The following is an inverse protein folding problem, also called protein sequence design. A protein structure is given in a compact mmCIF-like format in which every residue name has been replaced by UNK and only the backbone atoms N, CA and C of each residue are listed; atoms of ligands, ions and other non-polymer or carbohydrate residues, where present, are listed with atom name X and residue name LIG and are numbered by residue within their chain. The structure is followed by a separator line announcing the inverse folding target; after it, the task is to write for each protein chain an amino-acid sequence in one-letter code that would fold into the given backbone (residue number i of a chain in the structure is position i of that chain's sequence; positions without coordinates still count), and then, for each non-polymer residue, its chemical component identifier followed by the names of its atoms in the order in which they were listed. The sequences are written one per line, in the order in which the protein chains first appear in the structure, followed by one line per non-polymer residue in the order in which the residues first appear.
data_IF_309927506044
#
_entry.id   IF_309927506044
#
_cell.length_a   1.000
_cell.length_b   1.000
_cell.length_c   1.000
_cell.angle_alpha   90.00
_cell.angle_beta   90.00
_cell.angle_gamma   90.00
#
_symmetry.space_group_name_H-M   'P 1'
#
loop_
_entity.id
_entity.type
_entity.pdbx_description
1 polymer ?
#
# COMPACT_ATOMS: atom_id res chain seq x y z
N UNK A 1 41.30 -5.43 26.55
CA UNK A 1 41.14 -4.94 25.24
C UNK A 1 40.05 -6.21 24.84
N UNK A 2 38.59 -5.38 25.12
CA UNK A 2 37.81 -6.34 24.88
C UNK A 2 37.58 -6.51 23.10
N UNK A 3 37.32 -8.10 22.43
CA UNK A 3 37.12 -7.98 21.06
C UNK A 3 35.81 -7.09 20.90
N UNK A 4 36.31 -6.16 19.18
CA UNK A 4 35.08 -6.04 18.24
C UNK A 4 34.26 -7.69 17.68
N UNK A 5 33.23 -7.59 18.82
CA UNK A 5 32.17 -8.66 17.96
C UNK A 5 31.59 -8.31 16.45
N UNK A 6 31.94 -8.91 15.89
CA UNK A 6 30.97 -8.40 14.44
C UNK A 6 29.57 -7.31 14.76
N UNK A 7 29.10 -6.81 14.17
CA UNK A 7 27.58 -6.27 14.44
C UNK A 7 26.94 -7.07 13.47
N UNK A 8 26.47 -8.18 14.02
CA UNK A 8 25.36 -9.02 13.31
C UNK A 8 24.35 -8.27 13.02
N UNK A 9 24.84 -7.67 11.38
CA UNK A 9 23.50 -7.69 10.73
C UNK A 9 21.73 -7.11 11.23
N UNK A 10 21.97 -6.24 12.32
CA UNK A 10 20.62 -5.53 12.26
C UNK A 10 19.97 -5.26 11.20
N UNK A 11 20.55 -4.90 9.82
CA UNK A 11 19.99 -4.39 8.94
C UNK A 11 19.42 -5.78 8.22
N UNK A 12 19.74 -6.59 8.85
CA UNK A 12 19.07 -7.83 7.74
C UNK A 12 17.78 -8.43 8.39
N UNK A 13 17.78 -7.98 9.27
CA UNK A 13 16.72 -8.97 10.17
C UNK A 13 15.26 -8.43 9.84
N UNK A 14 14.39 -9.55 9.77
CA UNK A 14 13.13 -9.44 9.42
C UNK A 14 12.11 -8.05 9.59
N UNK A 15 12.08 -7.85 11.36
CA UNK A 15 12.00 -7.03 12.13
C UNK A 15 12.59 -5.40 10.98
N UNK A 16 13.31 -5.18 10.91
CA UNK A 16 13.91 -4.14 10.15
C UNK A 16 13.73 -4.21 8.32
N UNK A 17 13.44 -5.23 8.08
CA UNK A 17 12.81 -5.04 6.69
C UNK A 17 11.19 -4.32 6.58
N UNK A 18 10.28 -5.19 7.57
CA UNK A 18 9.44 -4.73 7.94
C UNK A 18 8.98 -2.84 8.45
N UNK A 19 10.20 -2.69 9.31
CA UNK A 19 10.36 -1.04 9.49
C UNK A 19 10.98 -0.63 8.19
N UNK A 20 11.24 -0.75 7.98
CA UNK A 20 11.57 0.05 6.24
C UNK A 20 10.39 0.24 5.51
N UNK A 21 9.86 -1.16 5.37
CA UNK A 21 8.43 -0.96 4.18
C UNK A 21 7.69 0.10 5.27
N UNK A 22 7.63 -0.27 6.07
CA UNK A 22 6.19 0.84 6.93
C UNK A 22 6.53 2.01 6.36
N UNK A 23 8.17 2.30 6.67
CA UNK A 23 8.57 3.85 6.61
C UNK A 23 8.61 4.44 5.08
N UNK A 24 8.62 3.06 4.06
CA UNK A 24 8.56 3.91 3.19
C UNK A 24 7.26 4.00 2.44
N UNK A 25 6.53 3.15 3.00
CA UNK A 25 5.10 3.29 2.24
C UNK A 25 4.59 4.75 3.52
N UNK A 26 4.46 4.87 4.58
CA UNK A 26 4.46 6.06 5.03
C UNK A 26 4.56 7.49 4.25
N UNK A 27 5.90 7.47 3.98
CA UNK A 27 6.57 8.71 3.03
C UNK A 27 6.07 8.79 1.62
N UNK A 28 5.78 7.71 0.71
CA UNK A 28 5.01 7.67 -0.80
C UNK A 28 3.64 7.86 -0.29
N UNK A 29 2.72 7.06 0.61
CA UNK A 29 1.29 7.37 0.31
C UNK A 29 1.34 8.82 1.19
N UNK A 30 1.81 9.50 2.18
CA UNK A 30 1.61 10.72 2.94
C UNK A 30 2.32 11.85 2.43
N UNK A 31 3.48 11.49 2.10
CA UNK A 31 4.40 13.16 2.13
C UNK A 31 4.95 12.88 0.55
N UNK A 32 4.80 11.84 -0.05
CA UNK A 32 5.28 12.11 -1.74
C UNK A 32 4.16 12.53 -2.39
N UNK A 33 4.28 13.16 -3.64
CA UNK A 33 2.91 12.99 -4.34
C UNK A 33 3.18 11.58 -5.39
N UNK A 34 1.96 11.30 -5.27
CA UNK A 34 1.98 9.72 -5.95
C UNK A 34 1.60 9.38 -7.31
N UNK A 35 2.44 10.61 -8.05
CA UNK A 35 2.75 10.85 -9.44
C UNK A 35 4.24 10.27 -9.70
N UNK A 36 4.30 9.46 -9.01
CA UNK A 36 5.75 8.62 -9.56
C UNK A 36 5.05 6.89 -9.35
N UNK A 37 4.10 6.65 -10.21
CA UNK A 37 4.01 5.02 -10.44
C UNK A 37 4.76 3.93 -10.78
N UNK A 38 6.30 4.44 -10.80
CA UNK A 38 6.68 3.51 -10.53
C UNK A 38 7.34 3.10 -9.21
N UNK A 39 7.79 4.30 -8.26
CA UNK A 39 8.29 3.86 -7.16
C UNK A 39 6.65 3.00 -6.23
N UNK A 40 5.70 3.35 -6.54
CA UNK A 40 4.74 2.98 -6.49
C UNK A 40 4.73 1.03 -6.70
N UNK A 41 4.81 1.37 -8.09
CA UNK A 41 4.40 -0.14 -8.23
C UNK A 41 5.95 -0.87 -7.69
N UNK A 42 7.57 -0.80 -7.25
CA UNK A 42 8.36 -1.02 -6.77
C UNK A 42 7.97 -1.43 -5.10
N UNK A 43 7.30 -0.50 -4.31
CA UNK A 43 6.63 -0.93 -3.53
C UNK A 43 5.36 -1.70 -3.00
N UNK A 44 4.63 -1.99 -4.31
CA UNK A 44 3.71 -3.64 -4.17
C UNK A 44 4.95 -4.80 -4.66
N UNK A 45 6.02 -4.91 -5.67
CA UNK A 45 6.79 -5.59 -5.11
C UNK A 45 7.58 -5.96 -4.15
N UNK A 46 7.98 -5.05 -3.48
CA UNK A 46 8.99 -4.45 -2.19
C UNK A 46 7.49 -5.48 -0.70
N UNK A 47 6.16 -4.66 -1.03
CA UNK A 47 5.33 -5.62 0.04
C UNK A 47 5.21 -7.32 -0.41
N UNK A 48 5.12 -7.52 -1.52
CA UNK A 48 4.80 -9.40 -2.08
C UNK A 48 6.52 -9.74 -1.49
N UNK A 49 7.69 -9.39 -1.83
CA UNK A 49 8.73 -9.91 -1.53
C UNK A 49 8.68 -10.15 0.16
N UNK A 50 8.32 -8.76 1.31
CA UNK A 50 8.57 -9.07 2.27
C UNK A 50 7.66 -10.05 3.22
N UNK A 51 6.16 -10.17 2.04
CA UNK A 51 5.17 -10.72 3.19
C UNK A 51 6.00 -12.28 2.58
N UNK A 52 6.68 -13.04 1.93
CA UNK A 52 7.23 -13.89 1.58
C UNK A 52 8.06 -14.41 3.00
N UNK A 53 8.46 -13.06 3.25
CA UNK A 53 9.80 -13.34 4.01
C UNK A 53 9.25 -13.75 5.53
N UNK A 54 7.89 -13.29 5.27
CA UNK A 54 7.37 -13.81 7.12
C UNK A 54 6.24 -15.03 7.19
N UNK A 55 6.02 -15.64 5.79
CA UNK A 55 5.50 -16.39 5.57
C UNK A 55 5.71 -17.67 6.47
N UNK A 56 4.95 -18.27 7.09
CA UNK A 56 4.33 -19.26 8.14
C UNK A 56 5.10 -19.01 9.45
N UNK A 57 5.30 -17.40 9.69
CA UNK A 57 5.52 -16.79 11.10
C UNK A 57 4.78 -15.93 11.29
N UNK A 58 3.82 -15.05 10.59
CA UNK A 58 3.07 -14.03 10.30
C UNK A 58 2.03 -13.98 11.11
N UNK A 59 1.57 -13.35 12.36
CA UNK A 59 0.46 -13.45 12.91
C UNK A 59 -0.85 -13.38 12.08
N UNK A 60 -1.72 -13.32 12.18
CA UNK A 60 -3.08 -12.97 11.70
C UNK A 60 -2.90 -11.57 11.32
N UNK A 61 -3.31 -10.23 12.76
CA UNK A 61 -2.76 -8.87 12.56
C UNK A 61 -1.41 -8.51 11.22
N UNK A 62 -0.21 -8.99 11.67
CA UNK A 62 0.51 -8.94 10.73
C UNK A 62 0.53 -9.41 8.71
N UNK A 63 -0.65 -10.18 8.67
CA UNK A 63 -0.78 -10.95 7.06
C UNK A 63 -2.31 -9.50 6.91
N UNK A 64 -3.11 -9.23 8.18
CA UNK A 64 -4.03 -8.14 7.52
C UNK A 64 -3.53 -6.98 7.10
N UNK A 65 -2.60 -6.35 7.81
CA UNK A 65 -1.97 -5.49 7.52
C UNK A 65 -1.16 -4.85 6.52
N UNK A 66 -0.39 -6.53 5.87
CA UNK A 66 -0.27 -6.07 4.45
C UNK A 66 -1.24 -6.50 3.39
N UNK A 67 -2.45 -7.05 3.83
CA UNK A 67 -3.43 -6.93 2.94
C UNK A 67 -3.92 -5.33 2.50
N UNK A 68 -4.00 -4.72 3.88
CA UNK A 68 -4.50 -3.56 3.73
C UNK A 68 -3.38 -2.62 3.46
N UNK A 69 -2.41 -2.41 3.40
CA UNK A 69 -0.95 -1.74 2.72
C UNK A 69 -0.94 -2.14 1.38
N UNK A 70 -1.06 -3.32 0.63
CA UNK A 70 -0.92 -3.57 -0.91
C UNK A 70 -2.30 -2.97 -1.33
N UNK A 71 -3.66 -2.96 -0.68
CA UNK A 71 -4.86 -2.50 -1.33
C UNK A 71 -4.71 -0.91 -1.12
N UNK A 72 -4.24 -0.41 -0.19
CA UNK A 72 -3.86 1.29 -0.37
C UNK A 72 -2.95 1.97 -1.99
N UNK A 73 -1.78 0.86 -1.75
CA UNK A 73 -0.79 1.16 -2.66
C UNK A 73 -1.64 0.77 -4.20
N UNK A 74 -1.70 -0.13 -4.21
CA UNK A 74 -2.49 -0.57 -5.23
C UNK A 74 -3.96 0.25 -5.89
N UNK A 75 -4.53 0.84 -5.40
CA UNK A 75 -5.50 1.69 -5.09
C UNK A 75 -5.03 3.01 -5.58
N UNK A 76 -3.83 3.50 -5.28
CA UNK A 76 -3.30 4.69 -5.49
C UNK A 76 -2.13 4.94 -6.93
N UNK A 77 -2.69 3.61 -7.72
CA UNK A 77 -2.10 3.23 -8.88
C UNK A 77 -3.19 3.32 -10.04
N UNK A 78 -4.34 2.66 -9.54
CA UNK A 78 -5.67 2.91 -10.36
C UNK A 78 -5.83 4.13 -10.82
N UNK A 79 -5.98 4.41 -12.49
CA UNK A 79 -6.31 6.15 -12.83
C UNK A 79 -7.84 6.09 -12.05
N UNK A 80 -7.88 7.42 -11.78
CA UNK A 80 -8.86 7.92 -10.76
C UNK A 80 -10.11 7.79 -12.04
N UNK A 81 -10.74 6.70 -12.22
CA UNK A 81 -11.93 7.00 -13.09
C UNK A 81 -13.09 7.58 -12.41
N UNK A 82 -13.11 8.97 -13.08
CA UNK A 82 -14.16 9.84 -12.66
C UNK A 82 -15.18 9.20 -13.12
N UNK A 83 -15.83 7.86 -13.78
CA UNK A 83 -16.71 7.62 -13.82
C UNK A 83 -17.56 7.10 -12.85
N UNK A 84 -18.01 7.88 -11.64
CA UNK A 84 -19.36 7.37 -11.72
C UNK A 84 -20.95 7.71 -12.33
N UNK A 85 -21.20 6.98 -12.87
CA UNK A 85 -22.18 7.39 -13.46
C UNK A 85 -23.12 8.48 -12.48
N UNK A 86 -23.42 9.58 -13.83
CA UNK A 86 -24.34 10.99 -13.19
C UNK A 86 -25.72 10.17 -12.97
N UNK A 87 -26.14 9.62 -11.86
CA UNK A 87 -27.57 9.19 -11.63
C UNK A 87 -27.52 10.96 -11.55
N UNK A 88 -28.23 11.21 -13.23
CA UNK A 88 -29.03 11.95 -13.67
C UNK A 88 -30.51 11.60 -13.11
N UNK A 89 -31.63 12.82 -12.07
CA UNK A 89 -32.25 13.07 -11.43
C UNK A 89 -33.60 12.62 -12.52
N UNK A 90 -33.96 11.72 -12.78
CA UNK A 90 -35.02 10.96 -13.63
C UNK A 90 -36.23 11.71 -13.82
N UNK A 91 -36.33 13.49 -13.93
CA UNK A 91 -36.91 14.12 -13.59
C UNK A 91 -38.12 13.72 -14.62
N UNK A 92 -39.22 12.93 -14.73
CA UNK A 92 -40.08 12.17 -15.46
C UNK A 92 -41.47 13.32 -14.83
N UNK A 93 -41.43 14.85 -14.91
CA UNK A 93 -42.01 15.59 -15.28
C UNK A 93 -42.34 15.92 -16.67
N UNK A 94 -43.56 14.91 -16.99
CA UNK A 94 -44.28 14.97 -18.02
C UNK A 94 -45.36 15.32 -17.75
N UNK A 95 -45.71 16.80 -17.26
CA UNK A 95 -46.87 17.64 -17.81
C UNK A 95 -47.05 17.52 -19.63
N UNK A 96 -48.31 16.67 -19.09
CA UNK A 96 -49.02 16.60 -20.33
C UNK A 96 -50.93 16.20 -20.04
N UNK A 97 -51.66 17.41 -19.54
CA UNK A 97 -52.60 17.90 -20.70
C UNK A 97 -53.33 17.50 -21.81
N UNK A 98 -54.25 16.40 -21.47
CA UNK A 98 -55.70 16.36 -22.03
C UNK A 98 -57.00 16.33 -21.24
#
# INVERSE_FOLDING_TARGET
MSPNLPRSSRADSPAAALQGLASRAYRLLRQGRPEDRDELRDLLDEIGRSRRLFEGIASEDLRHWFDRLEAEVAGSLEPIDEFRPRIEPSNRARVGVA
#
